data_IF_158368289550
#
_entry.id   IF_158368289550
#
_cell.length_a   1.000
_cell.length_b   1.000
_cell.length_c   1.000
_cell.angle_alpha   90.00
_cell.angle_beta   90.00
_cell.angle_gamma   90.00
#
_symmetry.space_group_name_H-M   'P 1'
#
loop_
_entity.id
_entity.type
_entity.pdbx_description
1 polymer ?
#
# COMPACT_ATOMS: atom_id res chain seq x y z
N UNK A 1 -0.43 -21.30 -13.10
CA UNK A 1 0.42 -20.58 -13.08
C UNK A 1 0.13 -18.86 -13.65
N UNK A 2 -0.86 -18.16 -13.87
CA UNK A 2 -1.56 -16.82 -13.52
C UNK A 2 -1.56 -16.22 -12.35
N UNK A 3 -1.83 -16.82 -11.40
CA UNK A 3 -1.44 -16.36 -9.81
C UNK A 3 -0.26 -16.52 -9.60
N UNK A 4 0.49 -17.51 -9.40
CA UNK A 4 1.73 -17.45 -8.47
C UNK A 4 2.67 -16.22 -9.31
N UNK A 5 2.61 -16.02 -10.87
CA UNK A 5 3.30 -14.40 -11.40
C UNK A 5 2.38 -13.29 -10.99
N UNK A 6 1.39 -13.32 -10.67
CA UNK A 6 0.66 -12.24 -9.86
C UNK A 6 0.80 -11.95 -8.65
N UNK A 7 0.95 -12.91 -7.76
CA UNK A 7 1.58 -12.79 -6.23
C UNK A 7 2.83 -12.37 -6.27
N UNK A 8 3.83 -13.29 -7.03
CA UNK A 8 5.14 -12.64 -7.44
C UNK A 8 5.23 -11.24 -8.14
N UNK A 9 4.77 -10.53 -9.00
CA UNK A 9 5.06 -9.24 -9.23
C UNK A 9 3.99 -8.16 -7.94
N UNK A 10 2.96 -8.66 -6.67
CA UNK A 10 2.77 -7.91 -5.86
C UNK A 10 3.60 -7.82 -4.97
N UNK A 11 4.37 -8.71 -4.77
CA UNK A 11 5.67 -8.77 -3.68
C UNK A 11 6.58 -8.03 -4.43
N UNK A 12 6.84 -8.32 -5.01
CA UNK A 12 7.91 -7.27 -5.77
C UNK A 12 7.87 -5.82 -5.89
N UNK A 13 6.27 -5.81 -5.98
CA UNK A 13 5.96 -4.10 -6.19
C UNK A 13 6.13 -3.83 -4.01
N UNK A 14 5.55 -4.56 -3.69
CA UNK A 14 5.99 -4.15 -2.17
C UNK A 14 7.22 -3.93 -1.63
N UNK A 15 8.29 -4.93 -1.87
CA UNK A 15 9.49 -5.03 -1.91
C UNK A 15 9.80 -3.83 -2.12
N UNK A 16 10.18 -3.17 -3.62
CA UNK A 16 10.37 -1.92 -3.88
C UNK A 16 9.97 -0.79 -3.34
N UNK A 17 8.72 -0.82 -2.83
CA UNK A 17 8.16 0.27 -2.10
C UNK A 17 9.20 0.57 -0.76
N UNK A 18 8.96 -0.86 -0.22
CA UNK A 18 9.87 -0.64 1.19
C UNK A 18 11.22 -0.11 0.70
N UNK A 19 12.40 -0.89 -0.31
CA UNK A 19 13.83 -0.51 -0.64
C UNK A 19 13.88 1.32 -1.08
N UNK A 20 12.61 1.33 -1.67
CA UNK A 20 12.41 2.96 -2.23
C UNK A 20 12.94 3.85 -0.38
N UNK A 21 11.08 3.14 0.07
CA UNK A 21 11.81 4.34 1.76
C UNK A 21 12.98 4.25 2.40
N UNK A 22 14.12 2.90 2.32
CA UNK A 22 14.73 2.28 3.59
C UNK A 22 16.29 2.89 2.54
N UNK A 23 16.09 3.91 1.34
CA UNK A 23 17.07 4.19 0.46
C UNK A 23 17.27 5.77 -0.09
N UNK A 24 16.13 6.40 0.82
CA UNK A 24 15.67 7.71 0.21
C UNK A 24 17.22 8.64 0.12
N UNK A 25 18.14 8.88 1.13
CA UNK A 25 19.59 9.06 1.56
C UNK A 25 20.02 8.88 -0.16
N UNK A 26 19.85 7.59 -0.24
CA UNK A 26 20.84 7.05 -1.41
C UNK A 26 20.56 8.27 -2.95
N UNK A 27 18.77 8.85 -2.30
CA UNK A 27 18.00 9.44 -3.81
C UNK A 27 18.19 10.83 -3.99
N UNK A 28 19.27 10.97 -2.41
CA UNK A 28 19.13 12.45 -1.72
C UNK A 28 17.86 13.33 -1.83
N UNK A 29 16.81 12.37 -1.49
CA UNK A 29 15.52 12.86 -1.04
C UNK A 29 15.38 13.54 0.39
N UNK A 30 15.20 14.84 0.62
CA UNK A 30 15.16 15.45 1.95
C UNK A 30 13.58 15.05 2.31
N UNK A 31 14.10 14.39 3.37
CA UNK A 31 12.72 13.88 4.27
C UNK A 31 11.66 14.97 5.24
N UNK A 32 11.23 15.63 4.46
CA UNK A 32 10.00 17.03 4.91
C UNK A 32 9.31 15.73 5.88
N UNK A 33 8.30 16.44 6.61
CA UNK A 33 6.42 16.20 6.70
C UNK A 33 5.84 16.56 5.31
N UNK A 34 5.88 17.03 4.53
CA UNK A 34 5.36 17.44 3.60
C UNK A 34 5.59 16.32 2.44
N UNK A 35 6.85 15.77 2.64
CA UNK A 35 6.82 14.30 1.62
C UNK A 35 6.82 12.90 2.16
N UNK A 36 7.20 12.95 3.70
CA UNK A 36 6.63 11.86 4.32
C UNK A 36 4.73 11.66 4.60
N UNK A 37 3.80 12.52 4.14
CA UNK A 37 2.57 12.86 4.31
C UNK A 37 2.00 12.39 2.73
N UNK A 38 2.50 12.75 1.96
CA UNK A 38 2.40 13.01 0.25
C UNK A 38 2.68 11.51 -0.14
N UNK A 39 4.12 11.31 -0.23
CA UNK A 39 4.56 9.98 -0.57
C UNK A 39 4.21 8.87 0.11
N UNK A 40 3.92 8.70 1.75
CA UNK A 40 3.27 7.62 2.70
C UNK A 40 1.91 7.29 2.27
N UNK A 41 1.38 8.38 2.27
CA UNK A 41 -0.12 8.40 1.61
C UNK A 41 -0.69 7.95 0.06
N UNK A 42 0.29 8.43 -1.10
CA UNK A 42 0.40 7.44 -2.22
C UNK A 42 1.30 6.43 -2.21
N UNK A 43 2.36 6.26 -1.27
CA UNK A 43 2.40 4.51 -0.77
C UNK A 43 0.96 3.97 -0.27
N UNK A 44 0.57 3.86 0.49
CA UNK A 44 -0.45 3.25 1.28
C UNK A 44 -1.53 3.33 0.15
N UNK A 45 -1.98 4.11 -0.43
CA UNK A 45 -3.38 4.49 -1.73
C UNK A 45 -2.81 3.59 -2.86
N UNK A 46 -1.62 3.33 -3.25
CA UNK A 46 -0.85 2.76 -4.31
C UNK A 46 -0.91 0.56 -3.71
N UNK A 47 -0.63 0.49 -2.50
CA UNK A 47 -0.83 -0.76 -1.96
C UNK A 47 -2.14 -1.10 -1.71
N UNK A 48 -3.22 0.05 -0.74
CA UNK A 48 -4.85 -0.53 -1.01
C UNK A 48 -5.54 -0.90 -2.36
N UNK A 49 -5.15 0.21 -3.53
CA UNK A 49 -5.19 -0.32 -4.52
C UNK A 49 -4.90 -1.60 -5.23
N UNK A 50 -3.42 -2.37 -4.83
CA UNK A 50 -2.45 -3.43 -5.13
C UNK A 50 -3.42 -4.20 -5.00
N UNK A 51 -3.69 -3.98 -3.62
CA UNK A 51 -4.76 -5.65 -2.49
C UNK A 51 -5.86 -5.83 -2.77
N UNK A 52 -6.79 -4.66 -3.43
CA UNK A 52 -8.19 -4.61 -4.03
C UNK A 52 -8.41 -5.24 -5.04
N UNK A 53 -7.33 -4.79 -5.88
CA UNK A 53 -6.84 -5.17 -6.80
C UNK A 53 -6.50 -7.09 -7.56
N UNK A 54 -5.79 -7.25 -6.77
CA UNK A 54 -5.83 -8.85 -5.87
C UNK A 54 -6.84 -9.45 -5.67
N UNK A 55 -7.64 -8.87 -5.12
CA UNK A 55 -9.48 -9.84 -5.07
C UNK A 55 -9.16 -10.85 -5.22
N UNK A 56 -9.77 -11.01 -3.80
CA UNK A 56 -10.07 -12.84 -3.07
C UNK A 56 -8.97 -13.55 -2.97
N UNK A 57 -7.59 -12.76 -3.01
CA UNK A 57 -6.45 -14.00 -2.50
C UNK A 57 -6.86 -13.80 -0.91
N UNK A 58 -7.37 -14.92 -0.84
CA UNK A 58 -7.83 -15.31 1.49
C UNK A 58 -6.05 -15.05 1.92
N UNK A 59 -5.89 -13.51 2.06
CA UNK A 59 -4.17 -13.70 2.47
C UNK A 59 -4.61 -14.23 4.34
N UNK A 60 -5.75 -13.73 4.74
CA UNK A 60 -6.06 -14.31 6.37
C UNK A 60 -7.21 -15.50 5.25
N UNK A 61 -6.37 -16.72 5.69
CA UNK A 61 -7.35 -18.30 5.44
C UNK A 61 -8.80 -17.91 6.31
N UNK A 62 -9.32 -18.57 5.25
CA UNK A 62 -11.11 -18.25 5.80
C UNK A 62 -12.06 -19.25 6.88
N UNK A 63 -11.24 -20.19 7.14
CA UNK A 63 -11.49 -20.76 8.14
C UNK A 63 -12.09 -20.12 9.79
N UNK A 64 -12.21 -18.90 9.78
CA UNK A 64 -12.12 -18.26 10.81
C UNK A 64 -13.48 -17.46 10.22
N UNK A 65 -14.46 -17.71 10.18
CA UNK A 65 -15.77 -16.91 9.61
C UNK A 65 -16.06 -14.91 9.33
N UNK A 66 -15.40 -14.34 10.93
CA UNK A 66 -14.78 -13.47 10.98
C UNK A 66 -13.85 -12.54 10.36
N UNK A 67 -13.10 -12.87 9.58
CA UNK A 67 -11.57 -12.82 8.88
C UNK A 67 -12.07 -12.19 7.60
N UNK A 68 -12.68 -13.41 6.98
CA UNK A 68 -12.94 -13.47 5.54
C UNK A 68 -13.42 -12.26 5.22
N UNK A 69 -13.49 -11.14 5.24
CA UNK A 69 -13.92 -10.34 4.49
C UNK A 69 -12.91 -9.43 5.05
N UNK A 70 -12.28 -9.19 5.91
CA UNK A 70 -11.32 -8.19 6.32
C UNK A 70 -10.29 -7.64 5.59
N UNK A 71 -9.63 -8.88 4.61
CA UNK A 71 -8.46 -8.80 3.32
C UNK A 71 -9.53 -7.64 2.56
N UNK A 72 -10.74 -7.65 1.84
CA UNK A 72 -11.06 -6.48 1.29
C UNK A 72 -11.30 -5.11 1.81
N UNK A 73 -11.85 -5.12 3.37
CA UNK A 73 -12.33 -3.95 3.98
C UNK A 73 -10.86 -3.22 4.33
N UNK A 74 -9.60 -3.93 4.48
CA UNK A 74 -8.35 -3.54 4.62
C UNK A 74 -8.03 -2.80 3.16
N UNK A 75 -8.14 -3.35 2.02
CA UNK A 75 -7.61 -2.96 0.83
C UNK A 75 -8.06 -1.47 1.03
N UNK A 76 -9.62 -1.20 1.13
CA UNK A 76 -10.04 0.28 0.68
C UNK A 76 -10.32 1.09 1.91
N UNK A 77 -9.68 0.71 3.20
CA UNK A 77 -8.90 1.44 4.39
C UNK A 77 -7.90 2.17 3.94
N UNK A 78 -6.89 1.15 3.42
CA UNK A 78 -6.02 1.68 3.23
C UNK A 78 -5.52 2.73 1.79
N UNK A 79 -6.50 2.23 1.12
CA UNK A 79 -7.03 3.49 0.01
C UNK A 79 -7.40 4.75 0.49
N UNK A 80 -8.46 4.80 0.89
CA UNK A 80 -9.25 5.87 2.07
C UNK A 80 -8.17 6.60 2.82
N UNK A 81 -7.17 5.91 3.99
CA UNK A 81 -6.37 6.40 4.16
C UNK A 81 -5.28 7.31 3.49
N UNK A 82 -4.45 6.56 2.47
CA UNK A 82 -3.23 6.62 1.56
C UNK A 82 -3.99 8.35 1.10
N UNK A 83 -4.93 8.51 0.63
CA UNK A 83 -5.63 9.52 -0.23
C UNK A 83 -6.13 10.55 0.67
N UNK A 84 -6.81 10.62 1.59
CA UNK A 84 -6.65 11.69 2.77
C UNK A 84 -5.20 12.14 3.48
N UNK A 85 -4.14 11.33 3.71
CA UNK A 85 -3.19 11.68 3.92
C UNK A 85 -2.38 12.26 3.09
N UNK A 86 -2.21 11.88 1.79
CA UNK A 86 -1.55 12.54 0.92
C UNK A 86 -2.15 14.13 0.70
N UNK A 87 -3.53 14.34 0.17
CA UNK A 87 -4.28 15.34 0.06
C UNK A 87 -3.99 16.21 1.52
N UNK A 88 -3.56 15.94 2.58
CA UNK A 88 -3.48 16.72 3.94
C UNK A 88 -2.24 17.11 3.64
N UNK A 89 -1.57 16.29 3.28
CA UNK A 89 0.03 16.87 2.69
C UNK A 89 0.43 17.52 1.62
N UNK A 90 -0.37 17.02 0.67
CA UNK A 90 0.01 18.23 -0.18
C UNK A 90 -0.98 19.98 -0.56
N UNK A 91 -1.67 19.49 0.72
CA UNK A 91 -2.85 20.75 0.07
C UNK A 91 -2.66 22.12 2.01
N UNK A 92 -2.37 20.98 2.94
CA UNK A 92 -2.23 21.57 4.34
C UNK A 92 -0.86 21.49 4.78
N UNK A 93 0.36 21.21 4.29
CA UNK A 93 1.31 21.47 4.41
C UNK A 93 2.56 22.00 3.20
#
# INVERSE_FOLDING_TARGET
MKKLARLLVVLALIAGLILFWLNLDAFGIHASLRFYLVGGGASAFAVGLLLAALGRWDLIPDWIPLFGRLDDSIAWILVAAGLGTGLVGYFLV
#
